data_IF_982656600225
#
_entry.id   IF_982656600225
#
_cell.length_a   1.000
_cell.length_b   1.000
_cell.length_c   1.000
_cell.angle_alpha   90.00
_cell.angle_beta   90.00
_cell.angle_gamma   90.00
#
_symmetry.space_group_name_H-M   'P 1'
#
loop_
_entity.id
_entity.type
_entity.pdbx_description
1 polymer ?
#
# COMPACT_ATOMS: atom_id res chain seq x y z
N UNK A 1 11.42 -4.80 9.40
CA UNK A 1 10.44 -3.77 10.26
C UNK A 1 9.56 -4.09 10.72
N UNK A 2 8.86 -3.16 11.58
CA UNK A 2 7.24 -3.74 11.50
C UNK A 2 6.17 -2.89 10.50
N UNK A 3 5.48 -3.74 10.11
CA UNK A 3 4.02 -3.29 9.13
C UNK A 3 3.05 -4.20 10.31
N UNK A 4 1.62 -3.23 9.62
CA UNK A 4 0.30 -3.90 9.79
C UNK A 4 0.05 -4.37 8.66
N UNK A 5 -0.06 -5.53 8.71
CA UNK A 5 -0.82 -6.58 7.48
C UNK A 5 -2.07 -7.12 7.66
N UNK A 6 -2.80 -7.70 6.84
CA UNK A 6 -4.07 -8.12 6.75
C UNK A 6 -3.87 -10.07 6.25
N UNK A 7 -4.01 -10.69 6.84
CA UNK A 7 -4.79 -12.16 5.93
C UNK A 7 -5.88 -11.94 5.34
N UNK A 8 -5.73 -12.46 3.98
CA UNK A 8 -6.39 -12.54 2.89
C UNK A 8 -7.34 -13.72 3.15
N UNK A 9 -6.92 -14.40 4.01
CA UNK A 9 -7.85 -15.94 4.23
C UNK A 9 -8.97 -15.68 5.44
N UNK A 10 -8.12 -15.08 6.27
CA UNK A 10 -9.14 -14.76 7.86
C UNK A 10 -9.63 -13.50 8.03
N UNK A 11 -9.05 -12.51 7.15
CA UNK A 11 -9.14 -10.51 7.63
C UNK A 11 -8.84 -10.66 8.77
N UNK A 12 -7.92 -11.21 9.87
CA UNK A 12 -7.20 -10.56 10.46
C UNK A 12 -6.24 -9.69 10.51
N UNK A 13 -6.03 -8.57 11.04
CA UNK A 13 -4.73 -7.41 11.31
C UNK A 13 -4.15 -8.14 12.58
N UNK A 14 -2.60 -7.72 11.95
CA UNK A 14 -1.36 -8.31 12.68
C UNK A 14 -0.34 -7.35 12.71
N UNK A 15 0.44 -7.06 13.59
CA UNK A 15 1.34 -6.03 13.14
C UNK A 15 2.67 -7.28 13.16
N UNK A 16 3.54 -7.54 12.16
CA UNK A 16 4.59 -8.39 11.80
C UNK A 16 5.81 -7.73 11.01
N UNK A 17 6.84 -8.60 11.75
CA UNK A 17 8.24 -8.06 11.65
C UNK A 17 8.32 -8.66 10.02
N UNK A 18 8.47 -7.99 9.31
CA UNK A 18 9.05 -8.37 7.44
C UNK A 18 10.27 -7.47 7.16
N UNK A 19 10.86 -8.50 6.19
CA UNK A 19 12.10 -7.41 5.56
C UNK A 19 12.08 -6.16 5.61
N UNK A 20 13.63 -5.43 5.86
CA UNK A 20 13.18 -4.30 5.54
C UNK A 20 13.54 -3.24 4.42
N UNK A 21 12.25 -2.84 3.78
CA UNK A 21 12.21 -2.07 2.06
C UNK A 21 13.70 -1.43 2.00
N UNK A 22 13.96 -1.68 0.66
CA UNK A 22 15.29 -1.17 -0.21
C UNK A 22 15.12 -0.37 -0.63
N UNK A 23 16.08 0.73 -1.17
CA UNK A 23 15.58 1.49 -1.64
C UNK A 23 16.01 0.87 -3.50
N UNK A 24 15.44 1.59 -4.42
CA UNK A 24 15.42 1.09 -5.90
C UNK A 24 16.16 2.21 -6.82
N UNK A 25 16.68 2.15 -7.83
CA UNK A 25 16.33 3.91 -8.74
C UNK A 25 14.86 4.36 -8.98
N UNK A 26 14.99 5.85 -9.12
CA UNK A 26 14.15 6.45 -8.83
C UNK A 26 12.67 6.49 -7.98
N UNK A 27 13.11 5.84 -6.65
CA UNK A 27 13.21 5.92 -5.14
C UNK A 27 13.25 6.35 -4.01
N UNK A 28 12.42 6.81 -3.49
CA UNK A 28 12.73 7.42 -2.11
C UNK A 28 12.85 6.30 -1.02
N UNK A 29 13.63 6.26 0.09
CA UNK A 29 13.33 5.22 1.28
C UNK A 29 12.87 6.21 2.51
N UNK A 30 11.58 6.14 2.94
CA UNK A 30 10.89 7.07 3.80
C UNK A 30 10.62 6.63 5.12
N UNK A 31 11.40 6.77 5.90
CA UNK A 31 10.97 6.67 7.60
C UNK A 31 10.06 7.25 7.75
N UNK A 32 8.88 6.43 7.87
CA UNK A 32 7.39 7.13 8.45
C UNK A 32 7.52 7.46 10.27
N UNK A 33 7.11 8.56 9.90
CA UNK A 33 6.54 9.75 10.93
C UNK A 33 4.68 9.49 11.49
N UNK A 34 3.87 9.43 10.12
CA UNK A 34 2.03 9.69 10.26
C UNK A 34 1.67 8.37 9.53
N UNK A 35 0.88 7.80 9.63
CA UNK A 35 0.10 7.58 8.51
C UNK A 35 -1.45 7.49 8.60
N UNK A 36 -2.15 7.34 7.56
CA UNK A 36 -3.61 8.18 8.05
C UNK A 36 -4.29 6.70 7.51
N UNK A 37 -5.04 6.54 8.22
CA UNK A 37 -6.10 5.29 8.08
C UNK A 37 -7.73 5.98 7.32
N UNK A 38 -7.51 5.29 6.37
CA UNK A 38 -8.90 5.51 5.64
C UNK A 38 -10.36 4.46 6.04
N UNK A 39 -10.94 5.66 6.76
CA UNK A 39 -12.02 4.68 7.67
C UNK A 39 -12.90 3.75 6.38
N UNK A 40 -12.97 4.56 5.00
CA UNK A 40 -13.53 3.92 4.00
C UNK A 40 -13.28 3.06 3.40
N UNK A 41 -11.88 2.71 2.96
CA UNK A 41 -11.17 2.24 1.95
C UNK A 41 -10.39 1.22 2.56
N UNK A 42 -9.90 0.87 3.39
CA UNK A 42 -9.58 0.26 4.71
C UNK A 42 -10.20 -0.77 5.01
N UNK A 43 -11.72 -0.36 5.64
CA UNK A 43 -12.82 -0.74 6.24
C UNK A 43 -12.92 -1.84 5.24
N UNK A 44 -13.59 -0.97 3.82
CA UNK A 44 -13.77 -1.90 2.87
C UNK A 44 -12.85 -3.27 2.69
N UNK A 45 -11.56 -3.34 2.51
CA UNK A 45 -10.41 -4.30 2.66
C UNK A 45 -10.57 -5.30 3.58
N UNK A 46 -10.89 -4.67 4.71
CA UNK A 46 -11.08 -5.44 6.02
C UNK A 46 -12.31 -6.15 5.77
N UNK A 47 -13.42 -5.74 5.30
CA UNK A 47 -14.43 -6.51 5.64
C UNK A 47 -14.83 -7.38 4.21
N UNK A 48 -14.37 -7.25 3.09
CA UNK A 48 -14.07 -7.80 1.94
C UNK A 48 -12.85 -8.75 2.32
N UNK A 49 -11.75 -9.11 3.17
CA UNK A 49 -11.13 -10.00 3.29
C UNK A 49 -11.86 -11.27 5.02
N UNK A 50 -13.05 -11.13 5.06
CA UNK A 50 -13.40 -11.55 5.88
C UNK A 50 -14.76 -12.38 5.43
N UNK A 51 -14.92 -11.68 4.20
CA UNK A 51 -15.96 -12.41 3.57
C UNK A 51 -15.38 -14.28 3.30
N UNK A 52 -16.51 -14.88 3.44
CA UNK A 52 -16.29 -16.56 2.50
C UNK A 52 -15.34 -16.60 1.35
N UNK A 53 -15.17 -17.35 1.11
CA UNK A 53 -14.56 -18.07 -0.56
C UNK A 53 -15.83 -17.72 -1.40
N UNK A 54 -16.60 -18.42 -1.12
CA UNK A 54 -17.98 -18.46 -2.13
C UNK A 54 -18.41 -16.79 -2.03
N UNK A 55 -18.77 -15.94 -0.97
CA UNK A 55 -18.74 -14.62 -1.00
C UNK A 55 -17.87 -13.79 -1.52
N UNK A 56 -16.13 -14.19 -1.57
CA UNK A 56 -15.61 -13.64 -2.14
C UNK A 56 -15.57 -13.80 -3.99
N UNK A 57 -15.71 -14.91 -4.21
CA UNK A 57 -15.96 -15.33 -5.25
C UNK A 57 -17.66 -14.79 -6.02
N UNK A 58 -18.56 -14.83 -5.70
CA UNK A 58 -19.66 -14.03 -5.99
C UNK A 58 -19.34 -12.60 -5.93
N UNK A 59 -18.47 -11.93 -5.34
CA UNK A 59 -18.29 -10.16 -4.97
C UNK A 59 -17.35 -9.90 -6.11
N UNK A 60 -16.31 -10.90 -6.41
CA UNK A 60 -15.38 -10.79 -7.36
C UNK A 60 -14.99 -11.80 -8.84
N UNK A 61 -16.37 -11.80 -9.74
CA UNK A 61 -16.60 -12.55 -10.62
C UNK A 61 -15.35 -12.61 -11.82
N UNK A 62 -14.93 -11.50 -11.59
CA UNK A 62 -13.32 -11.09 -12.85
C UNK A 62 -12.27 -11.97 -12.37
N UNK A 63 -12.02 -12.29 -11.26
CA UNK A 63 -11.13 -13.33 -10.88
C UNK A 63 -11.82 -14.54 -11.16
N UNK A 64 -12.55 -14.56 -10.70
CA UNK A 64 -12.89 -16.49 -10.93
C UNK A 64 -12.79 -16.72 -12.63
N UNK A 65 -12.52 -15.78 -12.87
CA UNK A 65 -12.66 -16.00 -14.49
C UNK A 65 -11.28 -16.18 -14.82
N UNK A 66 -10.42 -15.56 -14.25
CA UNK A 66 -9.11 -16.22 -14.46
C UNK A 66 -8.41 -16.78 -13.35
N UNK A 67 -9.42 -17.42 -12.69
CA UNK A 67 -8.76 -18.82 -12.37
C UNK A 67 -9.00 -19.98 -12.69
N UNK A 68 -10.47 -19.49 -13.34
CA UNK A 68 -10.88 -20.93 -14.19
C UNK A 68 -9.95 -20.83 -15.18
N UNK A 69 -9.54 -20.03 -16.16
CA UNK A 69 -8.62 -19.75 -17.35
C UNK A 69 -7.11 -20.05 -16.98
N UNK A 70 -6.55 -20.22 -15.86
CA UNK A 70 -5.27 -20.57 -15.00
C UNK A 70 -5.66 -22.20 -14.89
N UNK A 71 -7.02 -22.73 -14.25
CA UNK A 71 -6.85 -24.06 -14.29
C UNK A 71 -7.04 -24.70 -15.82
N UNK A 72 -7.35 -24.19 -16.70
CA UNK A 72 -7.31 -24.88 -18.46
C UNK A 72 -6.27 -25.23 -18.50
N UNK A 73 -5.39 -23.86 -18.30
CA UNK A 73 -3.73 -24.06 -18.99
C UNK A 73 -3.05 -24.39 -17.87
N UNK A 74 -2.89 -24.77 -16.96
CA UNK A 74 -1.86 -25.36 -15.99
C UNK A 74 -2.30 -25.71 -15.43
N UNK A 75 -3.84 -26.65 -15.20
CA UNK A 75 -4.26 -27.55 -14.32
C UNK A 75 -4.71 -27.70 -12.89
N UNK A 76 -5.82 -28.15 -12.31
CA UNK A 76 -6.41 -27.48 -11.26
C UNK A 76 -5.44 -27.69 -9.95
N UNK A 77 -4.90 -28.42 -10.08
CA UNK A 77 -3.80 -28.89 -8.85
C UNK A 77 -2.85 -27.71 -8.85
N UNK A 78 -2.19 -27.64 -9.65
CA UNK A 78 -1.53 -26.01 -9.63
C UNK A 78 -1.72 -24.90 -9.83
N UNK A 79 -2.75 -24.40 -10.10
CA UNK A 79 -3.98 -23.66 -9.80
C UNK A 79 -4.77 -23.37 -8.87
N UNK A 80 -5.00 -24.40 -7.57
CA UNK A 80 -5.06 -24.46 -6.42
C UNK A 80 -4.10 -24.28 -5.56
N UNK A 81 -2.98 -24.69 -5.95
CA UNK A 81 -1.54 -24.23 -5.18
C UNK A 81 -1.58 -22.80 -5.12
N UNK A 82 -1.72 -22.15 -6.27
CA UNK A 82 -1.59 -20.68 -6.10
C UNK A 82 -2.61 -19.66 -5.52
N UNK A 83 -3.70 -20.54 -6.10
CA UNK A 83 -5.04 -19.86 -5.22
C UNK A 83 -4.80 -19.43 -3.73
N UNK A 84 -3.76 -21.01 -2.95
CA UNK A 84 -4.21 -20.85 -1.68
C UNK A 84 -2.60 -19.99 -1.12
N UNK A 85 -1.67 -19.90 -1.95
CA UNK A 85 -0.35 -19.44 -1.52
C UNK A 85 -0.63 -17.64 -1.75
N UNK A 86 -1.39 -17.68 -3.05
CA UNK A 86 -2.19 -15.90 -2.58
C UNK A 86 -2.88 -15.39 -1.55
N UNK A 87 -3.73 -16.36 -1.20
CA UNK A 87 -4.95 -16.29 0.28
C UNK A 87 -4.02 -16.03 1.43
N UNK A 88 -2.57 -16.92 1.93
CA UNK A 88 -1.70 -16.99 2.55
C UNK A 88 -0.48 -15.90 2.93
N UNK A 89 -0.60 -15.08 1.55
CA UNK A 89 0.65 -13.67 1.18
C UNK A 89 -0.28 -12.58 2.59
N UNK A 90 0.36 -11.60 3.09
CA UNK A 90 -0.33 -11.06 4.11
C UNK A 90 -0.49 -9.44 3.01
N UNK A 91 -1.62 -9.06 3.04
CA UNK A 91 -1.55 -7.67 2.91
C UNK A 91 -1.72 -6.88 3.45
N UNK A 92 -0.42 -5.71 2.75
CA UNK A 92 -0.50 -4.58 3.43
C UNK A 92 -1.09 -3.75 3.39
N UNK A 93 -1.42 -2.57 4.92
CA UNK A 93 -2.57 -1.95 4.69
C UNK A 93 -2.13 -0.52 4.64
N UNK A 94 -2.88 0.76 4.57
CA UNK A 94 -2.39 2.16 4.33
C UNK A 94 -1.92 2.31 2.47
N UNK A 95 -2.42 3.62 2.55
CA UNK A 95 -2.25 4.23 1.53
C UNK A 95 -1.39 5.60 1.38
N UNK A 96 -1.21 6.58 2.26
CA UNK A 96 -1.46 7.88 2.13
C UNK A 96 -0.25 7.73 3.64
N UNK A 97 0.97 8.26 4.01
CA UNK A 97 1.68 8.73 4.88
C UNK A 97 2.91 9.96 4.60
N UNK A 98 3.03 10.15 5.67
CA UNK A 98 4.45 11.68 5.84
C UNK A 98 5.97 10.61 6.83
N UNK A 99 6.80 10.98 6.33
CA UNK A 99 7.99 10.71 6.87
C UNK A 99 8.85 11.73 6.48
N UNK A 100 10.41 11.33 7.11
CA UNK A 100 11.50 11.72 6.57
C UNK A 100 12.64 10.75 5.46
N UNK A 101 12.49 11.35 4.36
CA UNK A 101 14.09 10.70 3.60
C UNK A 101 15.03 10.41 4.19
N UNK A 102 15.48 8.90 4.28
CA UNK A 102 16.50 8.51 5.34
C UNK A 102 17.48 7.59 3.59
N UNK A 103 17.27 7.72 2.32
CA UNK A 103 18.00 7.48 1.66
C UNK A 103 16.83 8.11 0.14
N UNK A 104 17.87 8.21 -0.81
CA UNK A 104 17.42 8.55 -2.01
C UNK A 104 18.28 7.94 -3.25
N UNK A 105 17.03 7.31 -3.88
CA UNK A 105 17.90 6.34 -5.42
C UNK A 105 18.28 6.79 -6.40
N UNK A 106 19.01 6.31 -6.98
CA UNK A 106 19.72 6.68 -8.05
C UNK A 106 18.84 7.08 -9.12
N UNK A 107 19.06 8.13 -9.43
CA UNK A 107 18.23 9.64 -10.76
C UNK A 107 17.38 10.66 -9.93
N UNK A 108 17.27 10.77 -8.55
CA UNK A 108 16.99 11.55 -7.62
C UNK A 108 17.65 12.60 -7.03
N UNK A 109 19.00 12.57 -7.57
CA UNK A 109 19.61 13.42 -6.78
C UNK A 109 20.08 14.57 -7.07
N UNK A 110 19.76 15.82 -6.26
CA UNK A 110 19.02 17.30 -6.37
C UNK A 110 17.63 17.58 -6.16
N UNK A 111 17.03 16.39 -6.32
CA UNK A 111 15.57 16.74 -6.32
C UNK A 111 15.26 16.62 -5.01
N UNK A 112 15.75 15.35 -4.54
CA UNK A 112 15.33 15.15 -2.82
C UNK A 112 16.50 15.33 -1.74
N UNK A 113 16.21 15.21 -0.45
CA UNK A 113 17.94 15.40 -0.03
C UNK A 113 17.24 14.53 1.34
N UNK A 114 18.49 13.50 2.02
CA UNK A 114 18.16 12.92 3.25
C UNK A 114 17.82 13.94 4.40
N UNK A 115 16.94 13.01 5.08
CA UNK A 115 16.23 14.13 6.18
C UNK A 115 15.34 15.29 6.00
N UNK A 116 14.96 14.88 5.02
CA UNK A 116 14.01 16.32 3.90
C UNK A 116 12.42 15.44 4.67
N UNK A 117 11.19 16.16 5.13
CA UNK A 117 10.02 14.92 4.95
C UNK A 117 9.31 15.84 4.01
N UNK A 118 8.68 14.52 3.33
CA UNK A 118 7.75 14.50 2.28
C UNK A 118 6.62 13.39 2.52
N UNK A 119 5.44 14.24 2.29
CA UNK A 119 4.36 12.92 2.21
C UNK A 119 4.32 11.97 0.82
N UNK A 120 4.01 10.99 1.29
CA UNK A 120 3.73 9.36 0.23
C UNK A 120 2.49 8.79 0.02
N UNK A 121 2.51 8.15 -0.92
CA UNK A 121 1.15 7.88 -1.74
C UNK A 121 1.50 6.71 -2.17
N UNK A 122 -0.01 5.91 -2.41
CA UNK A 122 -0.20 4.73 -3.10
C UNK A 122 -0.10 3.61 -2.16
N UNK A 123 -1.21 2.48 -2.84
CA UNK A 123 -1.84 1.20 -2.07
C UNK A 123 -0.29 0.25 -2.24
N UNK A 124 0.39 -0.83 -1.27
CA UNK A 124 1.28 -1.21 -1.15
C UNK A 124 2.76 -0.44 -1.27
N UNK A 125 2.68 0.81 -1.04
CA UNK A 125 4.00 1.51 -1.73
C UNK A 125 4.08 3.00 0.20
N UNK A 126 2.99 3.02 0.29
CA UNK A 126 3.00 4.15 1.37
C UNK A 126 1.91 3.50 2.71
N UNK A 127 2.61 2.19 3.00
CA UNK A 127 1.70 1.64 4.05
C UNK A 127 2.04 1.73 5.68
N UNK A 128 0.67 1.06 6.23
CA UNK A 128 1.13 1.46 7.57
C UNK A 128 2.57 0.52 8.11
N UNK A 129 3.80 0.97 7.90
CA UNK A 129 4.94 0.36 8.14
C UNK A 129 5.88 1.27 8.80
N UNK A 130 6.99 0.92 9.45
CA UNK A 130 8.18 1.84 10.09
C UNK A 130 8.89 2.41 8.50
N UNK A 131 8.98 1.75 7.99
CA UNK A 131 9.68 2.21 6.59
C UNK A 131 9.26 1.73 5.04
N UNK A 132 9.30 2.76 4.21
CA UNK A 132 8.44 2.71 2.80
C UNK A 132 9.50 3.26 1.60
N UNK A 133 9.35 2.23 0.35
CA UNK A 133 10.59 2.94 -0.57
C UNK A 133 9.38 2.48 -1.65
N UNK A 134 9.12 4.16 -2.00
CA UNK A 134 7.90 4.95 -2.77
C UNK A 134 8.91 5.75 -3.96
N UNK A 135 7.98 5.87 -5.09
CA UNK A 135 8.58 5.94 -6.44
C UNK A 135 8.65 7.46 -6.29
N UNK A 136 9.56 8.45 -6.96
CA UNK A 136 9.74 9.92 -7.09
C UNK A 136 7.79 10.50 -7.30
N UNK A 137 7.34 10.08 -8.27
CA UNK A 137 5.79 10.38 -8.67
C UNK A 137 4.89 10.42 -7.27
N UNK A 138 4.78 9.67 -6.50
CA UNK A 138 4.00 9.54 -5.60
C UNK A 138 4.79 10.02 -4.01
N UNK A 139 6.19 11.04 -4.61
CA UNK A 139 6.49 11.90 -3.08
C UNK A 139 6.27 13.55 -3.27
N UNK A 140 6.17 13.83 -2.23
CA UNK A 140 5.94 15.01 -2.14
C UNK A 140 6.68 16.00 -1.27
N UNK A 141 7.50 16.92 -1.45
CA UNK A 141 8.10 17.79 -0.23
C UNK A 141 6.81 18.12 0.73
N UNK A 142 7.05 17.90 1.89
CA UNK A 142 6.07 18.96 3.12
C UNK A 142 6.54 20.43 3.70
N UNK A 143 6.13 21.13 3.34
CA UNK A 143 6.57 22.56 3.57
C UNK A 143 6.48 22.70 5.32
N UNK A 144 7.40 23.51 5.99
CA UNK A 144 7.98 23.58 7.28
C UNK A 144 6.76 23.72 8.40
N UNK A 145 6.13 24.63 7.61
CA UNK A 145 4.66 24.90 8.65
C UNK A 145 3.55 23.85 8.47
N UNK A 146 3.77 22.90 8.08
CA UNK A 146 2.59 21.71 8.39
C UNK A 146 2.84 20.57 8.66
N UNK A 147 2.27 20.44 10.05
CA UNK A 147 2.79 18.99 10.76
C UNK A 147 2.64 17.43 10.09
N UNK A 148 2.79 16.30 10.48
CA UNK A 148 2.89 15.49 10.42
C UNK A 148 1.83 14.48 10.17
N UNK A 149 0.69 15.39 11.16
CA UNK A 149 -0.59 14.61 10.88
C UNK A 149 -1.26 14.92 9.67
N UNK A 150 -0.95 16.32 9.50
CA UNK A 150 -1.65 17.13 8.68
C UNK A 150 -1.33 16.80 7.22
N UNK A 151 0.07 16.74 7.33
CA UNK A 151 0.80 15.95 5.64
C UNK A 151 0.51 14.63 5.47
N UNK A 152 0.09 13.73 6.89
CA UNK A 152 -0.25 12.32 5.90
C UNK A 152 -1.71 12.02 5.30
N UNK A 153 -2.30 13.39 5.22
CA UNK A 153 -3.24 13.67 4.62
C UNK A 153 -3.13 14.01 3.09
N UNK A 154 -2.16 14.35 2.67
CA UNK A 154 -1.86 14.72 1.26
C UNK A 154 -2.68 13.66 -0.03
N UNK A 155 -2.56 12.49 -0.11
CA UNK A 155 -3.17 11.64 -0.56
C UNK A 155 -4.61 11.96 -0.69
N UNK A 156 -5.69 12.39 0.04
CA UNK A 156 -7.12 12.66 0.14
C UNK A 156 -7.09 13.85 -0.43
N UNK A 157 -5.91 14.77 0.09
CA UNK A 157 -6.49 15.99 -0.25
C UNK A 157 -6.23 16.37 -2.03
N UNK A 158 -5.15 15.64 -2.11
CA UNK A 158 -5.24 15.48 -3.74
C UNK A 158 -6.10 15.26 -4.93
N UNK A 159 -6.94 13.70 -4.30
CA UNK A 159 -8.13 13.37 -5.11
C UNK A 159 -8.99 14.35 -4.45
N UNK A 160 -9.34 14.78 -3.55
CA UNK A 160 -10.62 15.73 -3.35
C UNK A 160 -10.49 17.14 -4.16
N UNK A 161 -9.09 17.35 -4.16
CA UNK A 161 -8.35 18.75 -4.82
C UNK A 161 -8.58 18.32 -6.79
N UNK A 162 -8.41 17.21 -7.35
CA UNK A 162 -8.73 16.84 -8.39
C UNK A 162 -10.44 16.95 -8.95
N UNK A 163 -11.18 16.40 -7.55
CA UNK A 163 -12.98 16.58 -7.76
C UNK A 163 -12.97 18.11 -8.22
N UNK A 164 -12.37 19.01 -7.68
CA UNK A 164 -12.88 21.03 -6.98
C UNK A 164 -12.52 21.24 -8.36
N UNK A 165 -10.92 20.58 -8.89
CA UNK A 165 -11.29 21.40 -10.56
C UNK A 165 -11.72 20.72 -11.58
N UNK A 166 -12.23 19.59 -11.56
CA UNK A 166 -13.20 19.13 -12.51
C UNK A 166 -14.50 19.64 -12.73
N UNK A 167 -15.07 20.30 -11.89
CA UNK A 167 -16.42 21.09 -11.58
C UNK A 167 -15.88 22.91 -12.00
#
# INVERSE_FOLDING_TARGET
MKQVVQSARSGKLALKEVPDAKVRSGHLLVRTRASLISAGTERMVVNFAKKSLAAKAKARPDLVRKVLDKAKRDGIGATMRAVMARLDEPLPLGYSAVGEVVEVGAGLEGKFRVGQRVAIAGAGLANHSEMNAVPENLCAPVPDDVNDEEACFGTLGAIAMNGVRLV
#
